data_IF_101709461770
#
_entry.id   IF_101709461770
#
_cell.length_a   1.000
_cell.length_b   1.000
_cell.length_c   1.000
_cell.angle_alpha   90.00
_cell.angle_beta   90.00
_cell.angle_gamma   90.00
#
_symmetry.space_group_name_H-M   'P 1'
#
loop_
_entity.id
_entity.type
_entity.pdbx_description
1 polymer ?
#
# COMPACT_ATOMS: atom_id res chain seq x y z
N UNK A 1 -28.91 31.11 -53.83
CA UNK A 1 -27.93 30.05 -54.48
C UNK A 1 -26.16 30.16 -53.33
N UNK A 2 -25.94 29.06 -53.22
CA UNK A 2 -25.24 28.99 -52.34
C UNK A 2 -24.20 30.28 -51.86
N UNK A 3 -24.42 29.70 -50.10
CA UNK A 3 -23.18 30.50 -49.10
C UNK A 3 -22.25 29.40 -48.71
N UNK A 4 -20.70 30.48 -49.03
CA UNK A 4 -19.78 29.40 -48.20
C UNK A 4 -19.57 29.20 -46.42
N UNK A 5 -18.91 28.01 -46.29
CA UNK A 5 -18.80 27.67 -45.24
C UNK A 5 -17.22 27.44 -45.24
N UNK A 6 -16.39 27.44 -44.28
CA UNK A 6 -15.05 26.91 -44.19
C UNK A 6 -14.55 26.04 -42.99
N UNK A 7 -13.79 25.06 -43.30
CA UNK A 7 -13.16 24.12 -42.26
C UNK A 7 -13.51 24.10 -40.54
N UNK A 8 -13.73 22.39 -40.61
CA UNK A 8 -13.45 21.95 -39.19
C UNK A 8 -12.49 21.60 -39.05
N UNK A 9 -11.37 22.18 -38.26
CA UNK A 9 -10.33 21.59 -37.63
C UNK A 9 -10.54 20.71 -36.99
N UNK A 10 -10.23 19.32 -37.34
CA UNK A 10 -10.32 18.21 -36.37
C UNK A 10 -8.77 18.59 -35.91
N UNK A 11 -8.51 18.10 -34.47
CA UNK A 11 -7.68 17.98 -33.80
C UNK A 11 -7.02 16.48 -33.54
N UNK A 12 -5.67 15.90 -33.82
CA UNK A 12 -5.41 14.81 -34.19
C UNK A 12 -5.19 13.74 -33.07
N UNK A 13 -6.63 12.62 -34.35
CA UNK A 13 -6.38 11.33 -33.51
C UNK A 13 -5.28 11.05 -33.51
N UNK A 14 -4.81 10.70 -32.14
CA UNK A 14 -3.58 9.52 -32.23
C UNK A 14 -3.77 8.56 -32.62
N UNK A 15 -3.10 8.41 -33.99
CA UNK A 15 -2.75 7.17 -34.32
C UNK A 15 -2.04 5.98 -33.82
N UNK A 16 -2.18 4.77 -34.50
CA UNK A 16 -1.58 3.65 -34.12
C UNK A 16 -0.34 3.67 -34.15
N UNK A 17 0.65 3.59 -32.81
CA UNK A 17 1.89 3.45 -33.19
C UNK A 17 2.53 2.20 -34.29
N UNK A 18 3.33 2.82 -35.28
CA UNK A 18 3.88 1.86 -36.59
C UNK A 18 4.38 0.01 -35.81
N UNK A 19 3.71 -1.01 -36.26
CA UNK A 19 4.09 -2.21 -35.87
C UNK A 19 3.39 -2.65 -35.09
N UNK A 20 1.83 -2.62 -34.78
CA UNK A 20 0.52 -3.61 -34.10
C UNK A 20 0.73 -4.99 -35.43
N UNK A 21 1.81 -5.84 -34.53
CA UNK A 21 1.63 -7.17 -34.93
C UNK A 21 0.45 -7.60 -35.07
N UNK A 22 -0.27 -8.41 -35.84
CA UNK A 22 -1.57 -8.83 -35.72
C UNK A 22 -1.71 -10.28 -35.07
N UNK A 23 -1.01 -10.44 -33.68
CA UNK A 23 -1.30 -11.19 -32.60
C UNK A 23 -2.29 -11.23 -31.92
N UNK A 24 -3.23 -11.47 -31.38
CA UNK A 24 -4.64 -11.36 -30.55
C UNK A 24 -3.56 -11.38 -29.24
N UNK A 25 -4.08 -10.27 -28.70
CA UNK A 25 -3.95 -10.57 -26.38
C UNK A 25 -3.80 -11.46 -26.10
N UNK A 26 -2.63 -11.93 -25.57
CA UNK A 26 -2.93 -13.26 -24.36
C UNK A 26 -4.11 -13.19 -23.24
N UNK A 27 -3.89 -12.11 -22.51
CA UNK A 27 -4.86 -12.10 -21.60
C UNK A 27 -6.32 -11.07 -22.30
N UNK A 28 -7.13 -11.39 -21.26
CA UNK A 28 -8.23 -10.56 -21.68
C UNK A 28 -8.35 -10.04 -19.70
N UNK A 29 -8.43 -8.90 -20.05
CA UNK A 29 -8.22 -7.72 -18.63
C UNK A 29 -9.79 -8.08 -17.66
N UNK A 30 -10.50 -8.25 -18.30
CA UNK A 30 -12.51 -8.38 -17.44
C UNK A 30 -12.00 -10.26 -16.79
N UNK A 31 -11.13 -11.00 -17.27
CA UNK A 31 -10.74 -12.29 -17.09
C UNK A 31 -9.78 -12.59 -15.77
N UNK A 32 -9.08 -11.54 -15.67
CA UNK A 32 -8.01 -11.27 -14.58
C UNK A 32 -8.31 -10.91 -13.06
N UNK A 33 -9.72 -10.66 -13.29
CA UNK A 33 -10.04 -10.49 -11.53
C UNK A 33 -11.22 -11.50 -11.17
N UNK A 34 -11.33 -12.05 -9.86
CA UNK A 34 -12.03 -12.48 -9.40
C UNK A 34 -14.12 -11.71 -9.45
N UNK A 35 -15.07 -12.12 -10.48
CA UNK A 35 -16.31 -11.69 -10.52
C UNK A 35 -16.85 -10.93 -9.56
N UNK A 36 -17.10 -9.64 -9.63
CA UNK A 36 -17.83 -9.18 -8.97
C UNK A 36 -18.86 -8.43 -8.80
N UNK A 37 -19.88 -9.30 -8.30
CA UNK A 37 -21.06 -9.20 -8.83
C UNK A 37 -22.13 -7.93 -7.78
N UNK A 38 -22.15 -7.11 -7.72
CA UNK A 38 -23.21 -6.04 -7.12
C UNK A 38 -24.60 -5.35 -7.23
N UNK A 39 -25.45 -5.78 -6.99
CA UNK A 39 -26.66 -5.17 -7.68
C UNK A 39 -27.38 -3.69 -7.71
N UNK A 40 -26.24 -2.84 -6.78
CA UNK A 40 -26.32 -1.44 -6.75
C UNK A 40 -24.50 -0.75 -6.51
N UNK A 41 -24.19 -0.23 -7.26
CA UNK A 41 -23.09 0.94 -6.79
C UNK A 41 -23.03 1.68 -5.99
N UNK A 42 -23.74 1.70 -5.13
CA UNK A 42 -23.96 2.24 -3.71
C UNK A 42 -22.97 3.67 -3.78
N UNK A 43 -21.38 3.53 -3.77
CA UNK A 43 -20.04 3.86 -3.71
C UNK A 43 -20.33 5.42 -4.61
N UNK A 44 -21.11 4.80 -5.78
CA UNK A 44 -20.91 6.28 -7.04
C UNK A 44 -21.78 6.81 -6.22
N UNK A 45 -22.82 6.48 -6.07
CA UNK A 45 -24.10 7.52 -5.40
C UNK A 45 -23.28 8.69 -4.45
N UNK A 46 -22.31 8.06 -3.34
CA UNK A 46 -22.09 8.60 -2.36
C UNK A 46 -20.88 9.08 -2.71
N UNK A 47 -20.26 9.07 -3.64
CA UNK A 47 -19.13 10.15 -3.98
C UNK A 47 -19.03 10.98 -5.11
N UNK A 48 -20.81 10.61 -5.56
CA UNK A 48 -20.96 11.84 -6.02
C UNK A 48 -21.77 13.06 -5.17
N UNK A 49 -22.47 12.54 -4.11
CA UNK A 49 -22.52 13.44 -3.07
C UNK A 49 -21.90 14.02 -2.04
N UNK A 50 -20.48 13.31 -1.94
CA UNK A 50 -18.90 14.18 -1.24
C UNK A 50 -18.65 14.67 -2.41
N UNK A 51 -18.40 14.85 -3.39
CA UNK A 51 -18.17 15.52 -4.43
C UNK A 51 -18.47 17.61 -4.15
N UNK A 52 -20.12 17.12 -3.89
CA UNK A 52 -21.00 18.51 -3.66
C UNK A 52 -20.81 19.24 -2.09
N UNK A 53 -20.29 17.70 -1.02
CA UNK A 53 -19.90 18.56 0.25
C UNK A 53 -19.06 19.59 0.20
N UNK A 54 -18.73 20.02 1.48
CA UNK A 54 -17.68 21.37 1.69
C UNK A 54 -15.99 20.81 2.65
N UNK A 55 -15.92 19.42 2.55
CA UNK A 55 -15.35 18.83 3.48
C UNK A 55 -13.80 18.50 2.26
N UNK A 56 -12.87 19.23 2.62
CA UNK A 56 -11.71 18.55 1.98
C UNK A 56 -11.13 17.13 1.70
N UNK A 57 -10.74 16.70 2.99
CA UNK A 57 -9.91 15.16 2.57
C UNK A 57 -11.25 14.45 2.01
N UNK A 58 -12.37 14.51 2.81
CA UNK A 58 -13.27 13.18 1.48
C UNK A 58 -13.23 14.10 0.21
N UNK A 59 -13.70 15.12 0.07
CA UNK A 59 -13.63 15.73 -1.78
C UNK A 59 -11.99 14.53 -2.11
N UNK A 60 -10.95 15.11 -1.39
CA UNK A 60 -9.92 14.69 -1.82
C UNK A 60 -9.18 13.14 -2.00
N UNK A 61 -9.90 12.47 -1.28
CA UNK A 61 -10.13 10.98 -1.17
C UNK A 61 -10.94 10.64 -2.37
N UNK A 62 -12.11 10.71 -2.55
CA UNK A 62 -12.94 10.54 -3.86
C UNK A 62 -12.36 10.82 -5.05
N UNK A 63 -11.91 12.28 -5.34
CA UNK A 63 -10.57 12.76 -6.66
C UNK A 63 -9.86 10.99 -6.60
N UNK A 64 -8.87 11.19 -5.31
CA UNK A 64 -7.96 10.13 -5.56
C UNK A 64 -8.35 8.81 -5.88
N UNK A 65 -9.39 8.19 -5.50
CA UNK A 65 -9.81 6.78 -5.98
C UNK A 65 -10.87 6.56 -7.59
N UNK A 66 -11.20 8.13 -7.56
CA UNK A 66 -11.98 8.16 -8.53
C UNK A 66 -13.20 7.04 -8.67
N UNK A 67 -13.70 6.60 -8.19
CA UNK A 67 -14.79 5.31 -7.95
C UNK A 67 -16.02 5.62 -9.17
N UNK A 68 -15.99 6.16 -10.30
CA UNK A 68 -16.79 6.56 -11.51
C UNK A 68 -16.78 6.01 -12.71
N UNK A 69 -17.49 5.73 -13.48
CA UNK A 69 -17.29 5.32 -14.86
C UNK A 69 -16.35 6.16 -15.60
N UNK A 70 -16.98 7.95 -15.26
CA UNK A 70 -17.01 8.69 -16.17
C UNK A 70 -15.16 9.13 -15.31
N UNK A 71 -14.03 9.32 -15.96
CA UNK A 71 -12.62 10.33 -15.10
C UNK A 71 -12.94 11.21 -15.15
N UNK A 72 -13.66 12.11 -16.04
CA UNK A 72 -14.32 13.84 -15.71
C UNK A 72 -15.14 13.74 -15.46
N UNK A 73 -16.05 13.20 -14.47
CA UNK A 73 -17.21 13.32 -13.35
C UNK A 73 -16.34 14.14 -12.60
N UNK A 74 -15.60 14.41 -11.74
CA UNK A 74 -15.05 14.80 -11.06
C UNK A 74 -14.93 16.15 -11.32
N UNK A 75 -13.98 16.15 -12.17
CA UNK A 75 -13.70 17.81 -12.85
C UNK A 75 -15.15 18.51 -13.52
N UNK A 76 -15.63 18.03 -13.72
CA UNK A 76 -17.37 18.58 -14.19
C UNK A 76 -17.90 18.88 -13.25
N UNK A 77 -17.94 18.09 -12.34
CA UNK A 77 -18.57 18.45 -10.85
C UNK A 77 -17.79 19.74 -10.06
N UNK A 78 -16.38 19.71 -10.37
CA UNK A 78 -15.81 20.84 -9.70
C UNK A 78 -16.00 22.10 -10.70
N UNK A 79 -15.82 22.06 -11.89
CA UNK A 79 -16.08 23.05 -12.37
C UNK A 79 -17.69 23.86 -12.37
N UNK A 80 -18.82 22.82 -12.19
CA UNK A 80 -19.76 23.53 -11.96
C UNK A 80 -20.46 23.75 -10.09
N UNK A 81 -19.43 24.50 -9.68
CA UNK A 81 -19.35 24.86 -8.52
C UNK A 81 -19.01 26.08 -8.38
N UNK A 82 -19.57 26.98 -7.12
CA UNK A 82 -19.07 28.48 -7.15
C UNK A 82 -17.73 28.99 -6.50
N UNK A 83 -17.36 29.19 -7.35
CA UNK A 83 -15.76 30.05 -7.59
C UNK A 83 -14.66 30.28 -6.18
N UNK A 84 -15.96 31.04 -5.25
CA UNK A 84 -15.72 30.52 -3.82
C UNK A 84 -14.86 29.36 -3.19
N UNK A 85 -16.08 28.34 -2.87
CA UNK A 85 -16.05 27.21 -2.96
C UNK A 85 -14.57 26.37 -3.10
N UNK A 86 -14.48 26.29 -4.25
CA UNK A 86 -13.24 25.72 -5.64
C UNK A 86 -11.84 26.26 -4.86
N UNK A 87 -12.16 28.05 -4.77
CA UNK A 87 -11.34 28.36 -3.75
C UNK A 87 -10.74 28.00 -2.38
N UNK A 88 -11.61 27.63 -1.30
CA UNK A 88 -11.49 27.17 -0.09
C UNK A 88 -10.73 26.03 -0.28
N UNK A 89 -11.65 24.71 -1.12
CA UNK A 89 -11.00 24.08 -1.58
C UNK A 89 -9.61 23.33 -1.74
N UNK A 90 -9.23 24.50 -3.16
CA UNK A 90 -7.68 24.36 -3.39
C UNK A 90 -6.56 25.18 -1.95
N UNK A 91 -7.33 26.14 -1.34
CA UNK A 91 -6.80 26.68 -0.24
C UNK A 91 -6.02 25.75 0.82
N UNK A 92 -7.14 24.40 1.33
CA UNK A 92 -6.67 23.16 1.83
C UNK A 92 -5.66 22.36 1.31
N UNK A 93 -5.64 22.67 0.41
CA UNK A 93 -5.09 21.29 -0.31
C UNK A 93 -3.38 22.24 -1.26
N UNK A 94 -2.95 23.33 -1.09
CA UNK A 94 -1.77 24.61 -0.80
C UNK A 94 -0.69 24.62 0.25
N UNK A 95 0.62 24.11 0.07
CA UNK A 95 0.86 25.02 1.58
C UNK A 95 0.27 26.55 1.78
N UNK A 96 0.61 26.69 2.93
CA UNK A 96 0.71 28.10 3.56
C UNK A 96 0.86 29.47 2.53
N UNK A 97 2.24 29.07 2.05
CA UNK A 97 3.08 29.92 0.89
C UNK A 97 2.52 30.35 -0.35
N UNK A 98 1.66 29.27 -0.53
CA UNK A 98 1.48 29.10 -1.81
C UNK A 98 -0.14 29.73 -1.92
N UNK A 99 -0.60 30.10 -0.90
CA UNK A 99 -1.90 30.73 -1.22
C UNK A 99 -2.08 31.93 -1.63
N UNK A 100 -1.12 32.66 -1.65
CA UNK A 100 -1.42 34.15 -2.03
C UNK A 100 -1.46 33.82 -3.79
N UNK A 101 -0.95 32.92 -4.65
CA UNK A 101 -1.15 32.18 -5.89
C UNK A 101 -2.70 32.02 -6.30
N UNK A 102 -3.34 32.06 -5.47
CA UNK A 102 -4.74 30.86 -5.80
C UNK A 102 -5.58 32.53 -7.14
N UNK A 103 -5.64 33.83 -6.03
CA UNK A 103 -6.22 33.92 -6.58
C UNK A 103 -5.94 34.88 -8.27
N UNK A 104 -4.96 34.29 -8.87
CA UNK A 104 -4.16 34.79 -10.04
C UNK A 104 -4.91 33.67 -10.82
N UNK A 105 -5.62 32.71 -10.41
CA UNK A 105 -5.87 31.30 -11.56
C UNK A 105 -7.19 31.36 -11.79
N UNK A 106 -7.45 31.19 -13.47
CA UNK A 106 -8.88 31.12 -13.17
C UNK A 106 -9.69 29.81 -12.97
N UNK A 107 -10.83 29.90 -13.03
CA UNK A 107 -11.84 28.71 -12.62
C UNK A 107 -11.11 26.98 -13.48
N UNK A 108 -11.21 27.36 -14.13
CA UNK A 108 -10.70 25.75 -14.84
C UNK A 108 -9.14 25.60 -14.61
N UNK A 109 -8.28 26.57 -14.37
CA UNK A 109 -6.58 26.39 -13.56
C UNK A 109 -7.05 25.88 -12.77
N UNK A 110 -7.45 26.40 -11.18
CA UNK A 110 -8.23 26.04 -9.96
C UNK A 110 -8.19 24.51 -10.08
N UNK A 111 -9.52 24.26 -11.09
CA UNK A 111 -9.79 22.79 -10.80
C UNK A 111 -8.51 21.78 -11.33
N UNK A 112 -8.13 22.07 -12.37
CA UNK A 112 -7.11 21.04 -13.04
C UNK A 112 -5.83 21.12 -11.77
N UNK A 113 -5.56 22.32 -10.86
CA UNK A 113 -5.06 22.03 -10.03
C UNK A 113 -5.45 21.40 -8.60
N UNK A 114 -6.46 21.62 -8.41
CA UNK A 114 -7.51 20.29 -7.30
C UNK A 114 -6.94 19.03 -8.02
N UNK A 115 -7.43 18.74 -9.36
CA UNK A 115 -7.42 17.52 -9.79
C UNK A 115 -5.71 16.87 -9.67
N UNK A 116 -4.73 17.30 -10.19
CA UNK A 116 -3.18 17.06 -9.99
C UNK A 116 -2.84 16.51 -8.42
N UNK A 117 -3.69 17.35 -7.56
CA UNK A 117 -2.72 17.18 -6.29
C UNK A 117 -3.66 16.57 -5.45
N UNK A 118 -4.88 15.98 -5.63
CA UNK A 118 -5.21 15.11 -5.19
C UNK A 118 -5.20 13.27 -5.99
N UNK A 119 -4.21 13.29 -7.12
CA UNK A 119 -4.25 12.30 -7.52
C UNK A 119 -2.39 12.00 -7.36
N UNK A 120 -2.64 10.48 -7.30
CA UNK A 120 -1.01 10.05 -7.09
C UNK A 120 -0.39 9.91 -8.61
N UNK A 121 0.89 10.60 -8.58
CA UNK A 121 1.75 10.27 -9.87
C UNK A 121 2.47 9.09 -9.86
N UNK A 122 1.69 8.27 -10.79
CA UNK A 122 2.27 6.90 -11.12
C UNK A 122 3.64 7.26 -11.87
N UNK A 123 4.33 6.28 -11.90
CA UNK A 123 5.34 6.24 -12.78
C UNK A 123 4.94 6.07 -14.52
N UNK A 124 6.01 6.63 -15.22
CA UNK A 124 5.38 6.53 -16.89
C UNK A 124 5.46 5.17 -16.50
N UNK A 125 4.76 4.66 -18.12
CA UNK A 125 4.97 3.19 -18.52
C UNK A 125 5.89 3.15 -18.95
N UNK A 126 6.63 1.80 -19.18
CA UNK A 126 8.22 1.46 -19.93
C UNK A 126 8.16 0.46 -20.48
N UNK A 127 8.63 0.22 -21.59
CA UNK A 127 8.43 -0.90 -22.47
C UNK A 127 9.40 -2.19 -22.15
N UNK A 128 8.76 -3.09 -22.35
CA UNK A 128 9.56 -4.43 -21.48
C UNK A 128 11.09 -4.67 -22.20
N UNK A 129 12.03 -4.89 -21.31
CA UNK A 129 13.30 -4.86 -21.87
C UNK A 129 14.50 -6.06 -21.40
N UNK A 130 13.58 -6.98 -21.54
CA UNK A 130 14.32 -8.01 -20.68
C UNK A 130 14.12 -9.08 -22.14
N UNK A 131 15.12 -9.50 -23.03
CA UNK A 131 15.29 -10.29 -24.00
C UNK A 131 15.90 -11.85 -23.69
N UNK A 132 15.23 -12.49 -24.78
CA UNK A 132 16.22 -13.95 -24.63
C UNK A 132 17.69 -14.10 -25.52
N UNK A 133 18.52 -14.27 -24.72
CA UNK A 133 19.90 -14.24 -25.06
C UNK A 133 20.41 -13.14 -24.80
N UNK A 134 20.00 -11.93 -24.83
CA UNK A 134 21.22 -10.97 -24.23
C UNK A 134 22.36 -10.79 -23.09
N UNK A 135 22.28 -11.82 -22.36
CA UNK A 135 23.71 -11.94 -21.30
C UNK A 135 24.16 -13.55 -22.11
N UNK A 136 25.50 -13.03 -22.10
CA UNK A 136 26.34 -14.50 -22.76
C UNK A 136 26.26 -15.87 -21.84
N UNK A 137 26.48 -15.44 -20.29
CA UNK A 137 26.18 -16.35 -19.10
C UNK A 137 24.43 -16.84 -18.77
N UNK A 138 23.48 -16.72 -19.48
CA UNK A 138 21.93 -17.12 -19.22
C UNK A 138 22.23 -18.81 -19.64
N UNK A 139 23.07 -19.60 -19.51
CA UNK A 139 22.80 -20.74 -19.62
C UNK A 139 22.12 -21.59 -18.33
N UNK A 140 21.62 -21.17 -17.55
CA UNK A 140 21.05 -21.41 -16.17
C UNK A 140 19.43 -20.86 -16.19
N UNK A 141 18.43 -22.15 -16.47
CA UNK A 141 17.21 -22.03 -16.90
C UNK A 141 15.76 -20.89 -15.27
N UNK A 142 16.82 -21.19 -13.89
CA UNK A 142 16.65 -20.57 -12.96
C UNK A 142 16.42 -19.09 -13.02
N UNK A 143 18.08 -18.73 -13.46
CA UNK A 143 18.49 -17.26 -13.54
C UNK A 143 17.54 -17.14 -14.61
N UNK A 144 17.33 -17.41 -15.75
CA UNK A 144 16.35 -16.54 -16.66
C UNK A 144 15.05 -16.54 -16.09
N UNK A 145 14.19 -17.46 -15.77
CA UNK A 145 13.05 -17.26 -14.76
C UNK A 145 12.82 -16.20 -13.94
N UNK A 146 14.18 -15.93 -12.89
CA UNK A 146 14.09 -14.94 -12.03
C UNK A 146 14.30 -13.26 -13.15
N UNK A 147 14.81 -13.47 -14.13
CA UNK A 147 14.81 -12.43 -14.69
C UNK A 147 13.68 -11.91 -15.48
N UNK A 148 13.27 -12.83 -15.66
CA UNK A 148 11.71 -12.53 -17.08
C UNK A 148 10.79 -12.25 -15.35
N UNK A 149 10.59 -12.92 -14.38
CA UNK A 149 9.69 -12.39 -12.77
C UNK A 149 10.77 -11.25 -12.59
N UNK A 150 11.58 -10.77 -12.81
CA UNK A 150 12.43 -9.00 -11.90
C UNK A 150 11.70 -8.25 -12.84
N UNK A 151 11.34 -8.60 -13.92
CA UNK A 151 11.22 -7.64 -15.32
C UNK A 151 9.31 -7.37 -15.01
N UNK A 152 8.61 -8.30 -14.77
CA UNK A 152 7.24 -8.51 -14.71
C UNK A 152 6.72 -7.74 -12.96
N UNK A 153 7.50 -8.06 -12.33
CA UNK A 153 7.46 -7.20 -11.16
C UNK A 153 7.58 -5.65 -11.25
N UNK A 154 8.65 -5.42 -12.02
CA UNK A 154 9.00 -3.85 -12.45
C UNK A 154 7.89 -3.03 -13.13
N UNK A 155 7.11 -4.23 -13.86
CA UNK A 155 6.16 -3.54 -14.76
C UNK A 155 4.65 -3.31 -13.88
N UNK A 156 4.38 -4.28 -12.56
CA UNK A 156 3.59 -4.32 -11.82
C UNK A 156 3.65 -2.96 -10.45
N UNK A 157 4.99 -2.74 -10.32
CA UNK A 157 4.98 -1.43 -9.13
C UNK A 157 4.40 -0.58 -9.87
N UNK A 158 4.49 -0.43 -11.15
CA UNK A 158 3.87 1.13 -12.12
C UNK A 158 2.35 0.99 -12.14
N UNK A 159 1.88 0.38 -11.71
CA UNK A 159 0.19 0.47 -11.90
C UNK A 159 0.06 0.78 -10.00
N UNK A 160 -0.80 2.02 -10.28
CA UNK A 160 -0.84 2.05 -8.81
C UNK A 160 -2.09 1.55 -7.37
N UNK A 161 -2.28 1.55 -6.36
CA UNK A 161 -3.02 1.26 -5.68
C UNK A 161 -4.26 1.70 -6.14
N UNK A 162 -4.52 2.54 -6.00
CA UNK A 162 -5.79 3.67 -6.37
C UNK A 162 -6.60 3.00 -7.85
N UNK A 163 -5.35 2.89 -8.97
CA UNK A 163 -6.00 1.85 -10.06
C UNK A 163 -6.16 0.40 -9.96
N UNK A 164 -5.52 -0.20 -8.93
CA UNK A 164 -5.74 -1.73 -8.95
C UNK A 164 -7.10 -1.93 -8.22
N UNK A 165 -7.35 -0.52 -7.02
CA UNK A 165 -9.02 -0.85 -6.47
C UNK A 165 -10.13 -0.38 -7.73
N UNK A 166 -9.75 0.49 -8.25
CA UNK A 166 -11.10 0.58 -9.34
C UNK A 166 -10.66 -0.69 -10.19
N UNK A 167 -9.95 -1.31 -10.47
CA UNK A 167 -9.95 -2.33 -11.51
C UNK A 167 -10.36 -3.69 -11.09
N UNK A 168 -10.29 -3.63 -9.49
CA UNK A 168 -11.09 -4.66 -8.81
C UNK A 168 -12.38 -4.48 -8.53
N UNK A 169 -12.98 -3.43 -8.61
CA UNK A 169 -14.02 -3.51 -8.41
C UNK A 169 -15.16 -3.07 -9.98
N UNK A 170 -14.16 -3.63 -10.92
CA UNK A 170 -14.94 -3.65 -12.50
C UNK A 170 -14.66 -2.35 -13.34
N UNK A 171 -14.26 -1.22 -13.13
CA UNK A 171 -13.86 -0.34 -13.85
C UNK A 171 -12.58 -0.57 -14.95
N UNK A 172 -12.55 -0.11 -16.14
CA UNK A 172 -11.33 -0.07 -16.79
C UNK A 172 -10.43 0.94 -16.26
N UNK A 173 -9.55 0.32 -17.05
CA UNK A 173 -8.08 1.19 -16.01
C UNK A 173 -6.86 0.47 -17.35
N UNK A 174 -6.10 1.71 -17.58
CA UNK A 174 -5.14 1.91 -18.67
C UNK A 174 -3.65 1.70 -18.37
N UNK A 175 -3.34 1.36 -17.05
CA UNK A 175 -2.46 0.95 -16.59
C UNK A 175 -2.10 -0.45 -16.48
N UNK A 176 -3.12 -1.47 -15.95
CA UNK A 176 -3.99 -2.59 -16.03
C UNK A 176 -3.94 -3.38 -17.18
N UNK A 177 -4.24 -2.55 -18.46
CA UNK A 177 -4.39 -3.45 -19.93
C UNK A 177 -2.38 -2.92 -20.48
N UNK A 178 -2.15 -1.74 -20.15
CA UNK A 178 -0.69 -1.26 -20.51
C UNK A 178 0.36 -2.99 -20.25
N UNK A 179 -0.38 -3.10 -18.87
CA UNK A 179 0.49 -4.19 -18.26
C UNK A 179 0.29 -5.74 -18.71
N UNK A 180 -0.77 -5.83 -18.90
CA UNK A 180 -1.39 -7.20 -19.60
C UNK A 180 -0.74 -7.41 -21.28
N UNK A 181 -0.40 -6.69 -21.96
CA UNK A 181 0.38 -5.87 -22.79
C UNK A 181 1.44 -6.46 -23.30
N UNK A 182 2.15 -5.71 -21.64
CA UNK A 182 3.80 -6.15 -21.46
C UNK A 182 3.82 -7.36 -21.91
N UNK A 183 2.94 -8.38 -20.70
CA UNK A 183 3.33 -10.13 -21.13
C UNK A 183 2.86 -10.25 -22.34
N UNK A 184 2.18 -10.19 -22.99
CA UNK A 184 1.55 -10.12 -24.45
C UNK A 184 2.84 -9.96 -25.68
N UNK A 185 3.78 -8.79 -25.24
CA UNK A 185 4.94 -8.26 -25.76
C UNK A 185 5.96 -9.62 -25.50
N UNK A 186 5.50 -9.65 -23.79
CA UNK A 186 6.92 -10.83 -23.69
C UNK A 186 6.76 -12.43 -24.78
N UNK A 187 5.58 -12.97 -24.96
CA UNK A 187 4.77 -13.68 -25.40
C UNK A 187 5.69 -14.05 -26.98
N UNK A 188 5.46 -12.83 -27.59
CA UNK A 188 5.60 -12.55 -29.26
C UNK A 188 7.25 -12.45 -29.07
N UNK A 189 8.34 -12.17 -28.11
CA UNK A 189 9.60 -12.03 -28.12
C UNK A 189 10.27 -13.74 -28.29
N UNK A 190 9.62 -14.44 -27.06
CA UNK A 190 9.46 -15.42 -27.15
C UNK A 190 9.63 -16.66 -28.04
N UNK A 191 8.24 -16.07 -28.86
CA UNK A 191 8.11 -17.15 -29.88
C UNK A 191 8.95 -16.26 -31.29
N UNK A 192 8.97 -15.31 -31.20
CA UNK A 192 10.03 -15.28 -32.44
C UNK A 192 11.73 -15.51 -32.14
N UNK A 193 11.91 -15.86 -31.11
CA UNK A 193 13.27 -16.28 -30.43
C UNK A 193 13.04 -17.87 -31.08
N UNK A 194 11.99 -19.17 -30.03
CA UNK A 194 12.02 -19.93 -30.47
C UNK A 194 11.35 -20.52 -31.82
N UNK A 195 11.12 -20.02 -32.48
CA UNK A 195 11.02 -20.10 -34.52
C UNK A 195 12.57 -20.72 -34.83
N UNK A 196 12.88 -19.31 -33.99
CA UNK A 196 14.04 -19.16 -34.47
C UNK A 196 15.57 -20.29 -34.58
N UNK A 197 15.51 -20.64 -32.74
CA UNK A 197 16.37 -21.27 -31.82
C UNK A 197 15.50 -22.63 -31.64
N UNK A 198 15.28 -23.33 -32.55
CA UNK A 198 14.45 -24.64 -31.74
C UNK A 198 15.22 -25.68 -30.51
N UNK A 199 16.70 -26.01 -31.02
CA UNK A 199 17.21 -26.36 -30.24
C UNK A 199 17.36 -25.98 -28.71
N UNK A 200 16.86 -24.23 -28.49
CA UNK A 200 16.50 -23.96 -26.79
C UNK A 200 15.25 -24.34 -26.14
N UNK A 201 14.47 -25.16 -27.15
CA UNK A 201 12.78 -25.00 -26.65
C UNK A 201 13.19 -26.15 -25.31
N UNK A 202 13.73 -26.82 -25.00
CA UNK A 202 14.02 -28.02 -23.85
C UNK A 202 14.72 -26.67 -23.04
N UNK A 203 15.89 -26.30 -23.00
CA UNK A 203 15.90 -24.93 -21.90
C UNK A 203 14.76 -24.41 -21.40
N UNK A 204 13.86 -23.46 -22.61
CA UNK A 204 12.89 -22.98 -22.04
C UNK A 204 11.76 -23.67 -21.38
N UNK A 205 11.10 -25.12 -20.94
CA UNK A 205 10.78 -26.07 -20.55
C UNK A 205 11.24 -25.99 -19.02
N UNK A 206 12.13 -26.02 -18.66
CA UNK A 206 13.26 -26.24 -17.76
C UNK A 206 12.41 -24.68 -17.02
N UNK A 207 12.96 -23.62 -17.79
CA UNK A 207 12.33 -21.82 -17.31
C UNK A 207 11.22 -22.14 -17.10
N UNK A 208 10.19 -22.73 -17.65
CA UNK A 208 8.61 -22.48 -17.42
C UNK A 208 8.34 -23.54 -15.87
N UNK A 209 8.68 -24.52 -15.69
CA UNK A 209 9.04 -24.86 -14.45
C UNK A 209 9.40 -24.32 -13.36
N UNK A 210 10.37 -23.35 -13.05
CA UNK A 210 11.16 -22.29 -12.21
C UNK A 210 9.77 -21.17 -12.54
N UNK A 211 9.26 -20.17 -13.32
CA UNK A 211 7.69 -20.09 -13.16
C UNK A 211 6.75 -20.08 -12.91
N UNK A 212 6.82 -21.24 -12.74
CA UNK A 212 5.41 -21.49 -11.82
C UNK A 212 5.22 -21.12 -10.74
N UNK A 213 5.62 -20.78 -9.50
CA UNK A 213 5.91 -20.46 -8.32
C UNK A 213 6.36 -18.93 -8.50
N UNK A 214 6.45 -18.43 -9.40
CA UNK A 214 6.75 -16.92 -9.93
C UNK A 214 5.44 -16.56 -10.08
N UNK A 215 5.83 -15.22 -11.18
CA UNK A 215 4.59 -14.08 -11.88
C UNK A 215 3.63 -15.22 -12.92
N UNK A 216 2.71 -15.02 -12.37
CA UNK A 216 1.76 -15.67 -13.23
C UNK A 216 1.17 -15.45 -14.59
N UNK A 217 1.71 -14.11 -14.67
CA UNK A 217 1.29 -13.40 -15.76
C UNK A 217 2.40 -13.95 -16.72
N UNK A 218 4.00 -13.99 -17.03
CA UNK A 218 4.93 -14.18 -17.23
C UNK A 218 4.84 -15.95 -17.34
N UNK A 219 4.21 -16.61 -16.64
CA UNK A 219 4.33 -18.10 -16.90
C UNK A 219 3.31 -18.35 -17.88
N UNK A 220 1.89 -17.98 -17.89
CA UNK A 220 0.96 -17.77 -19.21
C UNK A 220 1.50 -17.25 -20.25
N UNK A 221 2.53 -16.38 -20.17
CA UNK A 221 3.08 -15.78 -21.59
C UNK A 221 3.66 -17.05 -22.24
N UNK A 222 4.75 -17.57 -21.34
CA UNK A 222 5.99 -18.87 -21.30
C UNK A 222 5.10 -20.09 -21.63
N UNK A 223 4.55 -20.19 -21.00
CA UNK A 223 4.21 -21.72 -21.26
C UNK A 223 2.65 -21.45 -22.80
N UNK A 224 1.85 -20.62 -22.82
CA UNK A 224 1.68 -20.16 -24.55
C UNK A 224 2.55 -20.51 -25.47
N UNK A 225 3.34 -20.03 -25.34
CA UNK A 225 4.63 -19.78 -26.42
C UNK A 225 4.76 -21.50 -26.55
N UNK A 226 5.09 -21.93 -25.67
CA UNK A 226 5.99 -23.22 -25.39
C UNK A 226 4.87 -24.01 -26.28
N UNK A 227 3.40 -24.17 -26.12
CA UNK A 227 2.57 -24.51 -26.80
C UNK A 227 2.01 -24.63 -27.83
N UNK A 228 2.76 -23.53 -28.77
CA UNK A 228 2.88 -22.91 -29.41
C UNK A 228 3.37 -23.45 -30.91
N UNK A 229 4.92 -23.36 -30.42
CA UNK A 229 6.12 -23.49 -30.96
C UNK A 229 6.22 -25.10 -31.17
N UNK A 230 5.98 -26.28 -30.03
CA UNK A 230 6.44 -27.06 -29.76
C UNK A 230 4.67 -28.16 -29.66
N UNK A 231 3.48 -28.02 -29.91
CA UNK A 231 2.36 -28.98 -29.71
C UNK A 231 2.33 -30.18 -28.97
N UNK A 232 3.57 -31.29 -29.23
CA UNK A 232 3.09 -32.03 -29.24
C UNK A 232 4.22 -32.49 -28.04
N UNK A 233 5.16 -32.31 -27.33
CA UNK A 233 5.50 -32.08 -26.40
C UNK A 233 5.73 -31.16 -25.21
N UNK A 234 4.97 -30.15 -25.46
CA UNK A 234 4.19 -29.10 -24.27
C UNK A 234 2.81 -29.36 -24.69
N UNK A 235 2.10 -30.43 -24.61
CA UNK A 235 0.69 -29.96 -24.42
C UNK A 235 -0.16 -30.56 -23.30
N UNK A 236 1.12 -30.88 -22.11
CA UNK A 236 0.75 -31.19 -20.87
C UNK A 236 1.44 -30.06 -19.77
N UNK A 237 2.20 -28.86 -20.09
CA UNK A 237 2.20 -28.10 -19.77
C UNK A 237 0.62 -27.41 -18.95
N UNK A 238 0.47 -27.31 -18.13
CA UNK A 238 -0.42 -26.47 -17.37
C UNK A 238 -0.23 -25.06 -17.73
N UNK A 239 -1.39 -24.39 -18.23
CA UNK A 239 -1.72 -22.93 -18.16
C UNK A 239 -2.28 -22.44 -16.67
N UNK A 240 -1.71 -21.33 -15.59
CA UNK A 240 -2.50 -21.18 -14.58
C UNK A 240 -3.71 -20.48 -14.57
N UNK A 241 -4.25 -21.61 -13.93
CA UNK A 241 -6.04 -21.85 -14.03
C UNK A 241 -6.33 -20.33 -13.21
N UNK A 242 -5.34 -19.71 -12.23
CA UNK A 242 -5.77 -18.52 -11.23
C UNK A 242 -5.74 -17.46 -11.81
N UNK A 243 -6.85 -16.55 -11.49
CA UNK A 243 -7.02 -15.09 -12.14
C UNK A 243 -5.62 -14.15 -11.23
N UNK A 244 -5.16 -13.81 -12.71
CA UNK A 244 -3.71 -12.65 -12.11
C UNK A 244 -3.65 -12.19 -11.12
N UNK A 245 -4.61 -11.56 -11.13
CA UNK A 245 -4.94 -10.15 -10.17
C UNK A 245 -5.70 -10.88 -8.57
N UNK A 246 -6.43 -12.08 -8.90
CA UNK A 246 -6.61 -12.69 -7.79
C UNK A 246 -6.55 -11.89 -6.19
N UNK A 247 -5.06 -12.18 -6.30
CA UNK A 247 -3.84 -12.00 -4.72
C UNK A 247 -4.39 -10.88 -3.93
N UNK A 248 -4.94 -9.86 -4.92
CA UNK A 248 -5.42 -8.23 -4.73
C UNK A 248 -6.31 -7.96 -4.95
N UNK A 249 -7.03 -8.44 -5.72
CA UNK A 249 -8.16 -8.04 -6.44
C UNK A 249 -9.74 -8.49 -5.27
N UNK A 250 -9.26 -9.98 -5.02
CA UNK A 250 -10.47 -10.43 -3.94
C UNK A 250 -10.34 -10.00 -2.56
N UNK A 251 -8.95 -9.29 -2.19
CA UNK A 251 -8.69 -8.58 -0.76
C UNK A 251 -9.61 -7.28 -0.95
N UNK A 252 -9.47 -6.31 -1.68
CA UNK A 252 -10.12 -5.37 -2.03
C UNK A 252 -11.78 -5.50 -2.23
N UNK A 253 -12.30 -6.40 -2.71
CA UNK A 253 -13.58 -6.59 -2.94
C UNK A 253 -13.95 -6.79 -1.78
N UNK A 254 -13.79 -7.68 -0.88
CA UNK A 254 -14.11 -7.94 0.39
C UNK A 254 -14.46 -6.72 1.14
N UNK A 255 -13.20 -5.87 1.08
CA UNK A 255 -14.07 -4.31 2.00
C UNK A 255 -15.34 -3.53 1.14
N UNK A 256 -15.51 -3.65 0.07
CA UNK A 256 -17.01 -3.09 -0.19
C UNK A 256 -18.00 -4.18 -0.19
N UNK A 257 -17.80 -5.30 0.03
CA UNK A 257 -18.91 -6.59 0.20
C UNK A 257 -19.39 -6.58 1.75
N UNK A 258 -18.09 -6.99 2.55
CA UNK A 258 -18.07 -7.27 3.99
C UNK A 258 -18.22 -5.90 5.05
N UNK A 259 -18.32 -4.94 4.69
CA UNK A 259 -17.85 -3.37 5.68
C UNK A 259 -19.37 -2.72 5.63
N UNK A 260 -19.79 -2.27 6.47
CA UNK A 260 -20.94 -1.44 6.40
C UNK A 260 -20.87 -0.08 4.97
N UNK A 261 -21.79 -0.46 4.49
CA UNK A 261 -22.10 0.98 3.47
C UNK A 261 -21.57 2.30 4.17
N UNK A 262 -20.61 2.82 4.22
CA UNK A 262 -19.74 4.13 4.25
C UNK A 262 -18.77 4.71 3.20
N UNK A 263 -18.67 5.46 2.04
CA UNK A 263 -17.66 5.61 1.31
C UNK A 263 -16.55 6.09 2.16
N UNK A 264 -16.94 7.31 3.27
CA UNK A 264 -15.70 8.20 3.51
C UNK A 264 -15.11 6.97 4.42
N UNK A 265 -15.79 5.76 5.50
CA UNK A 265 -14.59 5.17 6.27
C UNK A 265 -13.84 4.19 5.38
N UNK A 266 -14.65 3.16 4.33
CA UNK A 266 -13.88 2.73 3.17
C UNK A 266 -12.57 3.54 2.51
N UNK A 267 -12.82 4.60 2.21
CA UNK A 267 -11.66 5.47 1.61
C UNK A 267 -10.69 5.77 2.38
N UNK A 268 -10.53 6.45 3.86
CA UNK A 268 -10.07 6.12 5.27
C UNK A 268 -9.20 4.86 5.09
N UNK A 269 -9.69 3.52 4.96
CA UNK A 269 -9.66 2.12 5.42
C UNK A 269 -8.32 2.02 3.80
N UNK A 270 -8.79 2.12 2.57
CA UNK A 270 -8.24 2.69 1.20
C UNK A 270 -6.99 3.30 1.30
N UNK A 271 -6.78 4.01 1.84
CA UNK A 271 -5.59 5.37 1.98
C UNK A 271 -4.47 4.84 2.78
N UNK A 272 -4.82 4.16 3.84
CA UNK A 272 -4.18 3.08 4.84
C UNK A 272 -3.09 2.17 4.33
N UNK A 273 -4.39 1.50 3.09
CA UNK A 273 -3.97 0.30 2.69
C UNK A 273 -2.99 0.10 1.66
N UNK A 274 -3.12 1.70 0.63
CA UNK A 274 -2.31 2.53 -0.35
C UNK A 274 -0.77 1.97 0.09
N UNK A 275 -0.55 3.10 1.29
CA UNK A 275 0.99 2.70 2.10
C UNK A 275 1.16 1.29 2.30
N UNK A 276 0.28 0.86 2.70
CA UNK A 276 0.85 -0.98 3.29
C UNK A 276 1.15 -1.51 1.65
N UNK A 277 0.72 -1.23 1.13
CA UNK A 277 0.71 -1.55 -0.89
C UNK A 277 2.11 -0.92 -1.70
N UNK A 278 2.28 -0.03 -0.88
CA UNK A 278 3.56 0.24 -1.46
C UNK A 278 5.21 -0.24 -0.61
N UNK A 279 4.74 -0.15 1.03
CA UNK A 279 5.72 -1.36 1.64
C UNK A 279 5.68 -2.91 1.05
N UNK A 280 4.89 -3.77 0.55
CA UNK A 280 4.34 -4.76 0.41
C UNK A 280 5.00 -5.03 -0.77
N UNK A 281 4.47 -4.30 -2.18
CA UNK A 281 4.84 -4.55 -3.29
C UNK A 281 5.87 -3.36 -3.77
N UNK A 282 5.75 -2.37 -3.47
CA UNK A 282 6.46 -1.42 -4.64
C UNK A 282 7.90 -0.91 -4.06
N UNK A 283 8.41 -1.15 -2.60
CA UNK A 283 9.40 -1.02 -2.10
C UNK A 283 9.93 -2.26 -1.60
N UNK A 284 9.30 -3.58 -2.12
CA UNK A 284 9.88 -4.70 -1.71
C UNK A 284 11.14 -5.05 -2.62
N UNK A 285 11.90 -5.89 -2.25
CA UNK A 285 13.39 -6.79 -3.08
C UNK A 285 12.71 -7.19 -3.84
N UNK A 286 11.92 -8.26 -3.77
CA UNK A 286 11.29 -9.33 -4.25
C UNK A 286 9.65 -9.33 -4.41
N UNK A 287 8.81 -10.20 -5.32
CA UNK A 287 7.40 -10.25 -5.55
C UNK A 287 6.93 -11.32 -5.08
N UNK A 288 5.81 -11.55 -3.73
CA UNK A 288 5.52 -12.65 -3.55
C UNK A 288 3.79 -13.01 -4.45
N UNK A 289 3.58 -13.38 -5.37
CA UNK A 289 2.62 -13.79 -6.04
C UNK A 289 1.29 -14.14 -5.84
N UNK A 290 1.86 -14.76 -4.80
CA UNK A 290 1.14 -16.40 -4.37
C UNK A 290 0.01 -15.64 -2.85
N UNK A 291 0.74 -15.02 -2.17
CA UNK A 291 0.28 -13.86 -0.96
C UNK A 291 -0.74 -13.06 -1.18
N UNK A 292 -1.78 -13.21 -0.70
CA UNK A 292 -2.92 -12.40 -0.50
C UNK A 292 -2.35 -11.34 0.04
N UNK A 293 -2.99 -9.78 -0.83
CA UNK A 293 -3.08 -8.91 -0.22
C UNK A 293 -3.81 -8.32 1.42
N UNK A 294 -2.82 -8.00 2.37
CA UNK A 294 -3.57 -8.39 3.87
C UNK A 294 -4.40 -7.07 3.99
N UNK A 295 -5.60 -6.88 3.63
CA UNK A 295 -6.36 -6.11 4.17
C UNK A 295 -6.53 -5.55 6.00
N UNK A 296 -6.22 -6.54 6.79
CA UNK A 296 -6.15 -6.40 8.04
C UNK A 296 -6.08 -4.85 9.05
N UNK A 297 -7.54 -3.97 9.07
CA UNK A 297 -7.24 -3.02 9.47
C UNK A 297 -7.44 -2.67 10.93
N UNK A 298 -7.17 -3.62 12.01
CA UNK A 298 -7.85 -3.74 13.39
C UNK A 298 -7.48 -2.10 14.04
N UNK A 299 -6.36 -1.93 13.88
CA UNK A 299 -6.15 -0.91 14.46
C UNK A 299 -6.46 0.56 14.10
N UNK A 300 -6.69 0.65 13.00
CA UNK A 300 -7.45 1.59 12.39
C UNK A 300 -8.93 1.70 12.36
N UNK A 301 -9.50 0.41 12.60
CA UNK A 301 -10.94 0.22 12.83
C UNK A 301 -10.79 0.49 14.62
N UNK A 302 -10.10 0.41 15.40
CA UNK A 302 -10.14 0.68 16.77
C UNK A 302 -10.45 2.64 17.18
N UNK A 303 -9.44 2.54 15.98
CA UNK A 303 -9.29 4.46 16.05
C UNK A 303 -10.41 5.30 15.41
N UNK A 304 -10.37 4.43 14.53
CA UNK A 304 -12.11 5.40 14.10
C UNK A 304 -13.17 4.87 14.74
N UNK A 305 -13.82 3.92 15.45
CA UNK A 305 -14.93 3.79 16.30
C UNK A 305 -14.67 4.71 17.14
N UNK A 306 -13.74 4.55 17.93
CA UNK A 306 -13.15 4.91 19.23
C UNK A 306 -14.13 6.49 19.76
N UNK A 307 -14.38 7.04 20.70
CA UNK A 307 -15.17 8.35 20.86
C UNK A 307 -13.95 9.80 21.00
N UNK A 308 -12.87 9.26 21.63
CA UNK A 308 -11.87 9.83 22.15
C UNK A 308 -10.74 9.44 22.62
N UNK A 309 -9.27 9.55 22.59
CA UNK A 309 -8.29 9.12 22.57
C UNK A 309 -7.95 8.58 23.58
N UNK A 310 -8.64 8.73 24.96
CA UNK A 310 -8.43 8.30 25.91
C UNK A 310 -9.65 7.07 25.64
N UNK A 311 -10.44 6.95 25.32
CA UNK A 311 -11.33 5.37 25.09
C UNK A 311 -10.60 4.29 23.98
N UNK A 312 -9.69 5.22 23.05
CA UNK A 312 -9.15 4.06 22.28
C UNK A 312 -7.62 3.55 22.67
N UNK A 313 -7.21 4.75 23.70
CA UNK A 313 -6.06 4.00 24.61
C UNK A 313 -6.92 2.95 25.70
N UNK A 314 -8.04 2.99 26.36
CA UNK A 314 -8.54 1.61 26.66
C UNK A 314 -8.79 0.30 25.99
N UNK A 315 -9.17 1.02 24.39
CA UNK A 315 -9.43 -0.48 23.72
C UNK A 315 -8.81 -0.96 23.66
N UNK A 316 -7.21 -0.60 23.78
CA UNK A 316 -5.81 -1.02 23.25
C UNK A 316 -5.43 -1.82 24.19
N UNK A 317 -5.41 -1.06 25.69
CA UNK A 317 -5.23 -1.89 27.16
C UNK A 317 -5.95 -2.67 27.25
N UNK A 318 -7.27 -2.82 27.06
CA UNK A 318 -7.89 -4.00 27.22
C UNK A 318 -7.77 -5.03 26.29
N UNK A 319 -7.31 -5.56 25.30
CA UNK A 319 -6.48 -5.93 24.14
C UNK A 319 -5.43 -6.13 25.06
N UNK A 320 -4.45 -5.86 25.26
CA UNK A 320 -3.41 -6.00 25.41
C UNK A 320 -3.18 -7.19 26.99
N UNK A 321 -3.85 -6.65 28.14
CA UNK A 321 -4.71 -6.97 28.98
C UNK A 321 -4.86 -8.56 29.14
N UNK A 322 -5.70 -8.81 27.95
CA UNK A 322 -6.49 -10.21 27.24
C UNK A 322 -4.95 -10.71 26.71
N UNK A 323 -3.90 -10.62 26.40
CA UNK A 323 -3.05 -11.22 25.98
C UNK A 323 -2.32 -11.73 26.84
N UNK A 324 -1.58 -10.37 27.44
CA UNK A 324 -0.71 -10.77 28.72
C UNK A 324 -1.19 -11.50 29.74
N UNK A 325 -2.38 -11.67 29.88
CA UNK A 325 -3.28 -12.68 30.53
C UNK A 325 -2.83 -14.32 30.37
N UNK A 326 -2.08 -14.36 29.06
CA UNK A 326 -1.69 -16.16 28.54
C UNK A 326 0.09 -15.79 29.28
N UNK A 327 0.45 -15.11 29.02
CA UNK A 327 1.91 -15.48 29.57
C UNK A 327 2.17 -15.96 30.69
N UNK A 328 3.05 -17.05 30.61
CA UNK A 328 3.75 -17.60 31.80
C UNK A 328 5.13 -17.30 32.23
N UNK A 329 5.83 -17.33 33.55
CA UNK A 329 7.16 -17.35 33.71
C UNK A 329 7.96 -18.43 32.58
N UNK A 330 7.15 -19.58 32.46
CA UNK A 330 7.81 -20.27 31.16
C UNK A 330 7.81 -19.76 29.72
N UNK A 331 7.27 -19.20 29.18
CA UNK A 331 7.02 -18.17 28.30
C UNK A 331 8.13 -17.62 27.73
N UNK A 332 8.86 -16.73 28.71
CA UNK A 332 10.27 -16.34 28.40
C UNK A 332 11.48 -16.78 28.94
N UNK A 333 11.48 -17.91 29.34
CA UNK A 333 12.60 -19.04 29.33
C UNK A 333 12.65 -19.79 27.86
N UNK A 334 11.77 -20.09 27.48
CA UNK A 334 11.65 -21.17 26.27
C UNK A 334 11.71 -19.91 25.09
N UNK A 335 11.38 -18.97 25.09
CA UNK A 335 10.75 -18.26 23.81
C UNK A 335 9.37 -18.64 23.22
N UNK A 336 8.61 -19.31 24.05
CA UNK A 336 7.89 -19.73 23.35
C UNK A 336 6.77 -19.17 22.13
N UNK A 337 5.63 -19.82 21.71
CA UNK A 337 5.26 -19.50 20.72
C UNK A 337 4.19 -17.59 21.12
N UNK A 338 3.67 -17.81 22.38
CA UNK A 338 3.24 -16.93 23.21
C UNK A 338 3.84 -15.85 23.12
N UNK A 339 5.16 -15.13 23.89
CA UNK A 339 5.84 -14.59 23.69
C UNK A 339 6.71 -14.10 22.93
N UNK A 340 6.72 -14.48 21.48
CA UNK A 340 7.11 -14.36 20.33
C UNK A 340 5.96 -13.48 19.69
N UNK A 341 4.52 -14.35 19.51
CA UNK A 341 3.45 -13.53 19.26
C UNK A 341 3.19 -12.20 20.03
N UNK A 342 3.27 -11.70 21.32
CA UNK A 342 3.63 -10.33 21.80
C UNK A 342 4.13 -9.68 21.20
N UNK A 343 5.92 -9.72 20.82
CA UNK A 343 6.83 -9.24 19.86
C UNK A 343 6.53 -8.93 18.66
N UNK A 344 5.65 -9.71 17.98
CA UNK A 344 5.46 -9.54 16.65
C UNK A 344 4.23 -8.59 16.67
N UNK A 345 3.22 -8.68 17.32
CA UNK A 345 1.81 -8.02 17.61
C UNK A 345 2.63 -6.48 17.72
N UNK A 346 3.41 -5.79 18.59
CA UNK A 346 3.99 -4.94 19.25
C UNK A 346 4.70 -4.13 17.93
N UNK A 347 5.18 -4.86 16.56
CA UNK A 347 6.07 -4.79 15.19
C UNK A 347 4.85 -4.35 14.70
N UNK A 348 4.08 -5.25 14.49
CA UNK A 348 2.44 -4.93 13.44
C UNK A 348 2.12 -3.70 14.18
N UNK A 349 1.62 -3.23 15.49
CA UNK A 349 0.77 -2.25 15.49
C UNK A 349 1.85 -0.73 15.68
N UNK A 350 3.45 -0.88 15.87
CA UNK A 350 4.51 0.15 15.62
C UNK A 350 4.14 0.43 13.86
N UNK A 351 4.15 -0.29 13.50
CA UNK A 351 3.82 -0.43 11.49
C UNK A 351 2.52 0.46 10.96
N UNK A 352 1.30 -0.20 11.92
CA UNK A 352 0.31 -0.11 11.32
C UNK A 352 -0.22 1.29 11.81
N UNK A 353 0.57 2.25 12.82
CA UNK A 353 0.62 3.65 13.13
C UNK A 353 1.38 4.36 12.05
N UNK A 354 2.60 4.00 12.01
CA UNK A 354 3.34 4.32 10.41
C UNK A 354 2.55 4.62 9.52
N UNK A 355 1.69 3.30 8.96
CA UNK A 355 0.79 3.44 7.62
C UNK A 355 -0.34 4.28 7.76
N UNK A 356 -0.93 4.57 8.86
CA UNK A 356 -2.01 5.30 9.40
C UNK A 356 -1.67 6.45 9.21
N UNK A 357 -0.15 7.16 9.76
CA UNK A 357 0.49 8.93 9.92
C UNK A 357 0.14 9.15 8.35
N UNK A 358 0.65 7.77 7.96
CA UNK A 358 0.90 8.23 6.35
C UNK A 358 -0.16 8.52 5.55
N UNK A 359 -0.66 7.37 5.20
CA UNK A 359 -2.30 7.29 4.94
C UNK A 359 -3.12 8.18 5.95
N UNK A 360 -3.17 8.98 6.57
CA UNK A 360 -4.56 9.47 7.15
C UNK A 360 -3.86 10.84 7.90
N UNK A 361 -2.86 11.53 7.83
CA UNK A 361 -1.80 12.30 8.62
C UNK A 361 -2.91 13.48 9.49
N UNK A 362 -4.38 13.61 9.19
CA UNK A 362 -5.06 14.28 9.87
C UNK A 362 -5.31 13.67 11.37
N UNK A 363 -5.08 12.40 11.47
CA UNK A 363 -5.09 11.60 12.64
C UNK A 363 -4.28 11.81 13.89
N UNK A 364 -2.89 12.13 13.01
CA UNK A 364 -1.59 12.29 14.02
C UNK A 364 -1.94 12.98 15.21
N UNK A 365 -2.61 14.49 15.55
CA UNK A 365 -3.01 14.80 16.38
C UNK A 365 -3.80 13.58 17.37
N UNK A 366 -4.55 13.33 17.22
CA UNK A 366 -5.30 12.33 18.13
C UNK A 366 -4.74 10.87 18.34
N UNK A 367 -3.93 10.40 17.38
CA UNK A 367 -2.82 9.69 18.08
C UNK A 367 -1.75 10.30 18.86
N UNK A 368 -0.93 11.38 19.10
CA UNK A 368 -0.36 12.45 19.75
C UNK A 368 -0.95 12.04 21.35
N UNK A 369 -2.17 12.50 21.31
CA UNK A 369 -3.75 12.54 22.30
C UNK A 369 -3.38 11.28 23.25
N UNK A 370 -3.70 10.36 22.26
CA UNK A 370 -3.76 9.02 22.67
C UNK A 370 -2.33 8.42 23.64
N UNK A 371 -1.28 8.62 23.29
CA UNK A 371 0.31 8.54 23.77
C UNK A 371 0.06 8.91 25.64
N UNK A 372 -0.26 9.91 26.09
CA UNK A 372 -0.62 10.28 27.24
C UNK A 372 -2.11 9.53 27.87
N UNK A 373 -2.90 9.67 27.36
CA UNK A 373 -3.91 8.09 27.88
C UNK A 373 -3.04 7.15 28.29
N UNK A 374 -2.47 6.74 26.99
CA UNK A 374 -1.56 5.37 27.56
C UNK A 374 -0.71 5.40 28.55
N UNK A 375 0.24 6.54 28.66
CA UNK A 375 1.16 6.60 29.90
C UNK A 375 0.24 6.36 31.18
N UNK A 376 -1.01 7.55 31.36
CA UNK A 376 -1.39 7.68 32.29
C UNK A 376 -1.84 6.35 32.97
N UNK A 377 -2.49 5.58 32.12
CA UNK A 377 -2.68 4.18 32.29
C UNK A 377 -1.94 3.29 32.53
N UNK A 378 -0.68 3.38 32.14
CA UNK A 378 0.58 2.34 32.38
C UNK A 378 0.46 1.44 31.17
N UNK A 379 -0.04 1.83 30.64
CA UNK A 379 0.61 0.56 28.85
C UNK A 379 1.22 0.96 28.45
N UNK A 380 2.23 0.71 28.66
CA UNK A 380 4.06 1.15 28.02
C UNK A 380 3.92 -0.20 26.81
N UNK A 381 3.19 -1.27 26.83
CA UNK A 381 3.08 -2.06 25.83
C UNK A 381 3.09 -0.94 24.09
N UNK A 382 1.54 -1.16 24.23
CA UNK A 382 0.94 0.03 23.18
C UNK A 382 1.99 1.79 22.75
N UNK A 383 2.22 2.46 24.04
CA UNK A 383 2.41 3.34 24.34
C UNK A 383 3.69 3.14 22.99
N UNK A 384 4.90 2.22 23.75
CA UNK A 384 6.08 2.35 23.16
C UNK A 384 6.07 2.00 21.32
N UNK A 385 5.20 1.09 21.50
CA UNK A 385 4.74 0.77 19.77
C UNK A 385 4.01 1.61 19.01
N UNK A 386 3.13 2.99 19.35
CA UNK A 386 2.64 4.01 18.67
C UNK A 386 3.61 4.85 18.68
N UNK A 387 4.73 5.25 20.09
CA UNK A 387 5.67 6.05 19.63
C UNK A 387 6.75 5.69 18.52
N UNK A 388 7.20 4.29 18.87
CA UNK A 388 8.11 3.95 17.49
C UNK A 388 7.19 4.00 15.90
N UNK A 389 6.01 3.58 16.15
CA UNK A 389 5.58 3.77 14.79
C UNK A 389 5.27 5.57 14.07
N UNK A 390 5.23 6.21 14.95
CA UNK A 390 5.08 8.17 14.87
C UNK A 390 6.84 8.05 14.75
N UNK A 391 8.08 7.82 15.23
CA UNK A 391 9.09 7.93 15.40
C UNK A 391 9.38 7.63 13.74
N UNK A 392 9.42 6.35 13.29
CA UNK A 392 9.07 5.83 11.61
C UNK A 392 8.81 6.93 10.93
N UNK A 393 7.51 7.65 10.70
CA UNK A 393 6.55 8.36 10.38
C UNK A 393 7.53 9.96 9.91
N UNK A 394 8.47 10.36 11.23
CA UNK A 394 9.06 11.61 11.17
C UNK A 394 10.42 11.40 10.94
N UNK A 395 11.06 10.17 10.49
CA UNK A 395 11.87 9.81 9.65
C UNK A 395 11.81 9.84 8.16
N UNK A 396 10.43 9.07 7.98
CA UNK A 396 10.09 9.26 6.52
C UNK A 396 10.01 10.58 6.21
N UNK A 397 9.15 11.14 6.33
CA UNK A 397 9.14 12.70 6.44
C UNK A 397 9.84 13.57 6.29
N UNK A 398 10.72 12.89 6.84
CA UNK A 398 12.19 14.19 6.99
C UNK A 398 12.61 14.96 5.71
N UNK A 399 12.57 16.42 5.88
CA UNK A 399 12.65 17.59 4.95
C UNK A 399 14.03 17.62 4.73
N UNK A 400 14.74 17.50 4.23
CA UNK A 400 16.10 17.95 3.33
C UNK A 400 15.62 19.67 3.12
N UNK A 401 16.32 20.38 4.29
CA UNK A 401 16.34 21.75 4.12
C UNK A 401 17.68 22.01 4.05
N UNK A 402 18.76 23.02 3.16
CA UNK A 402 19.40 23.61 3.12
C UNK A 402 19.42 25.01 3.86
N UNK A 403 20.64 24.99 4.65
CA UNK A 403 20.75 26.11 5.77
C UNK A 403 21.23 27.28 5.19
N UNK A 404 20.87 28.15 5.66
CA UNK A 404 21.19 29.59 4.98
C UNK A 404 23.33 29.86 5.01
N UNK A 405 23.45 28.52 5.46
CA UNK A 405 25.38 28.77 5.31
C UNK A 405 26.05 27.49 4.64
N UNK A 406 25.03 27.04 3.82
CA UNK A 406 24.97 25.76 2.46
C UNK A 406 25.06 24.73 3.02
N UNK A 407 24.89 23.69 3.99
CA UNK A 407 24.84 23.15 4.91
C UNK A 407 23.52 22.42 5.08
N UNK A 408 23.41 21.36 4.19
CA UNK A 408 22.43 20.43 4.53
C UNK A 408 21.80 19.94 5.65
N UNK A 409 20.60 20.97 6.05
CA UNK A 409 20.38 20.48 7.53
C UNK A 409 18.66 19.14 7.52
N UNK A 410 18.85 18.33 7.64
CA UNK A 410 17.50 17.73 8.02
C UNK A 410 16.45 17.99 8.96
N UNK A 411 15.56 18.73 8.74
CA UNK A 411 14.88 19.27 9.56
C UNK A 411 13.40 17.64 9.42
N UNK A 412 13.81 16.98 10.44
CA UNK A 412 12.67 16.23 11.42
C UNK A 412 11.49 16.79 11.35
N UNK A 413 10.41 16.31 10.70
CA UNK A 413 8.89 16.86 11.59
C UNK A 413 8.91 16.50 13.01
N UNK A 414 8.90 17.23 13.74
CA UNK A 414 8.80 16.34 15.05
C UNK A 414 7.28 16.40 15.28
N UNK A 415 6.78 14.97 15.45
CA UNK A 415 5.61 14.47 15.72
C UNK A 415 5.81 13.86 16.95
N UNK A 416 6.74 13.50 17.76
CA UNK A 416 6.82 13.23 18.72
C UNK A 416 7.16 13.82 20.42
N UNK A 417 6.50 13.86 21.37
CA UNK A 417 7.47 14.60 22.48
C UNK A 417 9.05 13.93 22.68
N UNK A 418 9.93 14.88 22.64
CA UNK A 418 11.45 14.61 23.11
C UNK A 418 11.57 13.29 24.57
N UNK A 419 10.92 13.90 25.38
CA UNK A 419 11.07 13.32 26.41
C UNK A 419 9.96 11.74 26.24
N UNK A 420 9.26 11.26 25.45
CA UNK A 420 9.10 10.19 25.48
C UNK A 420 9.96 9.56 24.34
N UNK A 421 10.71 9.56 23.63
CA UNK A 421 11.75 8.79 22.59
C UNK A 421 12.35 8.39 23.68
N UNK A 422 13.14 9.27 24.68
CA UNK A 422 14.16 8.18 25.82
C UNK A 422 13.46 7.15 25.89
N UNK A 423 12.04 6.50 26.04
CA UNK A 423 11.30 5.65 26.12
C UNK A 423 11.88 4.68 25.12
N UNK A 424 11.86 4.96 23.98
CA UNK A 424 12.47 3.80 22.81
C UNK A 424 14.48 4.17 22.76
N UNK A 425 14.96 4.38 23.42
CA UNK A 425 16.50 4.43 23.18
C UNK A 425 16.77 3.07 24.01
N UNK A 426 17.75 2.60 23.01
CA UNK A 426 18.49 0.74 23.15
C UNK A 426 19.37 1.09 24.13
N UNK A 427 19.91 2.26 24.55
CA UNK A 427 21.09 2.33 25.51
C UNK A 427 21.02 1.87 26.86
N UNK A 428 22.00 0.98 27.29
CA UNK A 428 21.87 -0.02 28.09
C UNK A 428 21.00 -0.50 28.78
N UNK A 429 20.39 -0.88 27.76
CA UNK A 429 19.21 -1.81 27.35
C UNK A 429 17.67 -0.66 28.27
N UNK A 430 17.65 -0.44 27.45
CA UNK A 430 16.48 0.95 27.73
C UNK A 430 16.82 1.57 29.29
N UNK A 431 17.62 2.00 29.15
CA UNK A 431 17.64 2.26 31.21
C UNK A 431 16.19 2.87 31.40
N UNK A 432 15.98 4.70 30.33
CA UNK A 432 15.12 5.35 30.76
C UNK A 432 14.01 4.53 30.86
N UNK A 433 12.94 3.55 30.47
CA UNK A 433 12.23 2.91 30.35
C UNK A 433 12.54 2.09 31.47
N UNK A 434 13.04 1.35 32.00
CA UNK A 434 13.37 0.38 32.66
C UNK A 434 13.58 1.13 34.22
N UNK A 435 14.03 2.08 34.58
CA UNK A 435 13.40 3.14 35.39
C UNK A 435 12.55 3.77 35.68
N UNK A 436 11.51 3.77 34.90
CA UNK A 436 10.40 4.28 34.63
C UNK A 436 9.35 3.34 35.51
N UNK A 437 9.25 2.25 34.48
CA UNK A 437 8.94 0.80 35.25
C UNK A 437 8.85 0.30 36.71
N UNK A 438 10.02 0.62 36.86
CA UNK A 438 10.38 -0.04 38.18
C UNK A 438 9.65 0.98 39.23
N UNK A 439 9.27 2.48 38.74
CA UNK A 439 8.76 3.18 39.77
C UNK A 439 7.23 3.13 39.39
N UNK A 440 7.09 2.85 38.62
CA UNK A 440 5.37 2.93 37.95
C UNK A 440 5.03 1.78 37.13
N UNK A 441 5.25 -0.08 38.05
CA UNK A 441 4.69 -0.91 36.85
C UNK A 441 3.12 -0.69 36.59
N UNK A 442 2.88 -1.50 35.07
CA UNK A 442 2.04 -1.23 34.06
C UNK A 442 2.41 -2.47 33.04
N UNK A 443 1.11 -2.63 32.24
CA UNK A 443 1.88 -3.72 30.65
C UNK A 443 3.19 -3.61 30.21
N UNK A 444 4.16 -4.74 30.50
CA UNK A 444 5.30 -4.12 29.93
C UNK A 444 5.91 -3.71 28.82
N UNK A 445 6.28 -3.09 28.07
CA UNK A 445 7.48 -3.51 26.86
C UNK A 445 8.12 -4.46 27.24
N UNK A 446 7.99 -5.63 26.59
CA UNK A 446 8.72 -6.70 26.53
C UNK A 446 10.10 -6.92 26.32
N UNK A 447 10.49 -6.39 25.62
CA UNK A 447 12.12 -6.18 24.92
C UNK A 447 13.08 -6.03 26.07
N UNK A 448 12.84 -5.46 26.80
CA UNK A 448 14.18 -4.74 27.97
C UNK A 448 14.58 -5.89 28.73
N UNK A 449 12.73 -6.82 29.05
CA UNK A 449 12.52 -7.41 30.19
C UNK A 449 12.84 -9.34 30.37
N UNK A 450 12.72 -9.27 28.73
CA UNK A 450 13.33 -10.58 28.00
C UNK A 450 15.13 -10.68 27.81
N UNK A 451 15.57 -9.66 27.19
CA UNK A 451 16.93 -9.07 27.50
C UNK A 451 17.58 -9.63 28.94
N UNK A 452 16.90 -9.20 29.81
CA UNK A 452 17.68 -9.24 31.12
C UNK A 452 16.97 -10.20 31.48
N UNK A 453 15.67 -11.23 31.11
CA UNK A 453 15.88 -12.70 31.92
C UNK A 453 16.71 -13.91 31.26
N UNK A 454 17.54 -13.22 30.11
CA UNK A 454 18.06 -14.15 29.16
C UNK A 454 19.76 -13.88 29.98
N UNK A 455 19.70 -12.58 30.61
CA UNK A 455 21.14 -12.24 31.01
C UNK A 455 21.31 -12.68 32.65
N UNK A 456 20.19 -12.94 33.28
CA UNK A 456 19.92 -12.55 34.57
C UNK A 456 19.48 -13.38 35.44
N UNK A 457 18.70 -14.58 34.62
CA UNK A 457 18.25 -16.29 34.65
C UNK A 457 16.45 -15.72 35.57
N UNK A 458 16.11 -16.75 35.97
CA UNK A 458 15.09 -16.54 36.96
C UNK A 458 14.67 -14.95 38.17
N UNK A 459 15.59 -14.73 38.88
CA UNK A 459 15.12 -13.71 39.47
C UNK A 459 14.34 -12.07 39.02
N UNK A 460 15.14 -11.66 37.77
CA UNK A 460 14.43 -10.69 36.80
C UNK A 460 12.74 -10.95 36.47
N UNK A 461 12.52 -12.61 36.07
CA UNK A 461 11.35 -12.27 35.45
C UNK A 461 10.37 -12.85 36.37
N UNK A 462 10.89 -13.31 37.64
CA UNK A 462 9.89 -13.32 38.98
C UNK A 462 10.07 -11.86 39.16
N UNK A 463 10.51 -11.20 39.59
CA UNK A 463 10.24 -9.34 39.50
C UNK A 463 9.32 -8.84 38.47
N UNK A 464 9.28 -9.27 37.58
CA UNK A 464 8.33 -9.16 36.34
C UNK A 464 6.86 -9.51 36.57
N UNK A 465 6.71 -11.07 36.89
CA UNK A 465 5.91 -11.31 36.87
C UNK A 465 4.50 -10.66 38.14
N UNK A 466 5.46 -10.52 39.32
CA UNK A 466 5.00 -9.86 40.48
C UNK A 466 4.45 -8.75 40.74
N UNK A 467 5.06 -7.49 39.46
CA UNK A 467 4.99 -6.66 39.30
C UNK A 467 3.43 -6.23 38.06
N UNK A 468 3.42 -6.97 37.23
CA UNK A 468 1.90 -7.50 36.81
C UNK A 468 1.14 -7.79 36.97
N UNK A 469 0.99 -8.89 38.18
CA UNK A 469 0.20 -9.18 38.69
C UNK A 469 -1.10 -8.56 39.09
N UNK A 470 -0.79 -7.02 40.00
CA UNK A 470 -1.90 -6.30 40.09
C UNK A 470 -2.67 -5.61 39.01
N UNK A 471 -2.16 -5.74 37.84
CA UNK A 471 -2.33 -5.22 36.68
C UNK A 471 -3.66 -5.91 35.57
N UNK A 472 -3.83 -7.09 36.38
CA UNK A 472 -4.19 -8.46 35.54
C UNK A 472 -4.89 -9.29 36.41
N UNK A 473 -5.55 -8.74 37.70
CA UNK A 473 -6.67 -9.09 38.45
C UNK A 473 -7.30 -7.63 38.32
#
# INVERSE_FOLDING_TARGET
MSGYSPHQSGGPSAGPLPGQSEYPSLFQSSAEVPPFYISYLWWEDEAATILWAFDVEKVKRVIRYSLFPDENFPRKALQNRHGNTVDDFLSGLVQPHERNFIPNLSQVQKVEEIMRRCRISSPPPAAWSWFPGQKANESDPEAIARGIDTESFLHFTRISFEELVRYALGYKVASVEWFLQQHTALYVHLLDYLSAFPDEIARYVEVETHLRSRSPFAHRALAHCLRTVNPGQCASIETSAGLGFEFIAAPIQRIFRDLPPSLTNILKVLSVLGVRFQRTYVHAREMDWTRPFNVAFSFLEDLLDATSPVDFARTLTSADEEQFATLTPQSFMTQDATANNLMKRWEMQSIDVWECCTGLPENIAYIQECLQALFAIRNFHSLTAILDGLRKYSLTESTMATAANGADTVALKSVTPPSLLELLDPTDNFATYRQLYQASPGIPFLFPHIRECQQGGQPPLRQLFQQMQPIMD
#
